data_IF_855617691208
#
_entry.id   IF_855617691208
#
_cell.length_a   1.000
_cell.length_b   1.000
_cell.length_c   1.000
_cell.angle_alpha   90.00
_cell.angle_beta   90.00
_cell.angle_gamma   90.00
#
_symmetry.space_group_name_H-M   'P 1'
#
loop_
_entity.id
_entity.type
_entity.pdbx_description
1 polymer ?
#
# COMPACT_ATOMS: atom_id res chain seq x y z
N UNK A 1 -3.17 56.83 -31.43
CA UNK A 1 -3.15 55.62 -31.11
C UNK A 1 -1.88 54.87 -30.79
N UNK A 2 -2.19 54.46 -29.46
CA UNK A 2 -0.95 54.09 -28.57
C UNK A 2 -1.42 52.95 -27.26
N UNK A 3 -0.23 52.37 -27.09
CA UNK A 3 -0.77 51.25 -26.08
C UNK A 3 -1.17 49.38 -26.55
N UNK A 4 -0.39 48.49 -26.69
CA UNK A 4 0.95 47.96 -25.81
C UNK A 4 0.27 46.70 -25.58
N UNK A 5 0.68 45.88 -26.68
CA UNK A 5 0.58 43.91 -26.38
C UNK A 5 1.15 43.37 -25.44
N UNK A 6 0.92 43.19 -24.29
CA UNK A 6 1.51 42.45 -23.13
C UNK A 6 1.84 41.21 -24.05
N UNK A 7 2.76 40.37 -24.51
CA UNK A 7 3.16 39.38 -24.62
C UNK A 7 4.04 38.71 -23.52
N UNK A 8 3.55 37.98 -22.76
CA UNK A 8 4.25 37.80 -21.79
C UNK A 8 4.66 35.98 -22.46
N UNK A 9 6.32 36.56 -22.43
CA UNK A 9 7.65 35.29 -22.75
C UNK A 9 7.09 34.15 -21.73
N UNK A 10 6.82 32.46 -22.05
CA UNK A 10 7.18 31.51 -21.45
C UNK A 10 9.08 31.57 -21.34
N UNK A 11 9.30 31.31 -20.32
CA UNK A 11 10.46 31.15 -19.94
C UNK A 11 10.60 29.83 -20.33
N UNK A 12 11.90 28.91 -20.64
CA UNK A 12 12.49 27.78 -21.58
C UNK A 12 12.16 26.90 -20.07
N UNK A 13 11.86 25.51 -20.29
CA UNK A 13 11.90 24.35 -18.99
C UNK A 13 13.64 24.05 -19.41
N UNK A 14 14.18 24.39 -18.55
CA UNK A 14 15.82 23.74 -18.70
C UNK A 14 15.53 21.96 -18.41
N UNK A 15 16.04 21.40 -19.63
CA UNK A 15 16.55 20.31 -19.45
C UNK A 15 17.45 19.86 -18.15
N UNK A 16 17.07 19.32 -17.18
CA UNK A 16 17.88 18.26 -16.36
C UNK A 16 17.62 17.20 -16.67
N UNK A 17 18.81 16.58 -17.35
CA UNK A 17 19.34 14.90 -17.65
C UNK A 17 19.28 13.95 -16.57
N UNK A 18 18.80 12.44 -17.18
CA UNK A 18 19.03 11.10 -16.35
C UNK A 18 19.71 11.60 -14.69
N UNK A 19 18.75 11.52 -13.70
CA UNK A 19 18.97 10.93 -12.77
C UNK A 19 18.55 9.14 -12.94
N UNK A 20 19.39 8.50 -13.03
CA UNK A 20 19.20 6.95 -12.96
C UNK A 20 17.59 6.29 -12.23
N UNK A 21 16.58 6.33 -12.80
CA UNK A 21 15.45 5.44 -12.32
C UNK A 21 15.85 4.34 -11.35
N UNK A 22 15.72 4.16 -10.35
CA UNK A 22 16.17 3.15 -9.49
C UNK A 22 15.10 1.74 -10.61
N UNK A 23 16.02 0.71 -10.05
CA UNK A 23 15.21 -0.40 -10.92
C UNK A 23 14.47 -0.97 -10.64
N UNK A 24 13.35 -1.50 -11.15
CA UNK A 24 12.32 -2.11 -10.44
C UNK A 24 12.96 -3.10 -9.54
N UNK A 25 12.31 -3.48 -8.20
CA UNK A 25 12.72 -4.11 -7.08
C UNK A 25 12.34 -5.81 -8.12
N UNK A 26 13.66 -6.83 -8.45
CA UNK A 26 13.06 -7.80 -8.99
C UNK A 26 12.14 -8.47 -8.06
N UNK A 27 11.31 -9.54 -9.05
CA UNK A 27 9.86 -10.15 -8.38
C UNK A 27 10.03 -10.37 -7.41
N UNK A 28 8.93 -10.11 -6.35
CA UNK A 28 8.60 -9.90 -4.94
C UNK A 28 8.45 -11.32 -4.97
N UNK A 29 8.89 -12.31 -4.58
CA UNK A 29 9.47 -13.65 -4.07
C UNK A 29 9.45 -13.21 -2.51
N UNK A 30 8.07 -13.61 -1.90
CA UNK A 30 8.00 -13.24 -0.46
C UNK A 30 8.59 -13.95 0.64
N UNK A 31 9.47 -14.73 -0.20
CA UNK A 31 10.51 -15.70 0.67
C UNK A 31 11.44 -14.63 1.42
N UNK A 32 11.56 -13.96 0.99
CA UNK A 32 13.18 -13.39 1.30
C UNK A 32 13.32 -12.56 2.51
N UNK A 33 11.87 -12.30 3.53
CA UNK A 33 12.18 -11.90 4.56
C UNK A 33 12.86 -13.04 5.85
N UNK A 34 12.94 -14.21 5.96
CA UNK A 34 13.30 -15.16 6.75
C UNK A 34 13.78 -16.04 5.68
N UNK A 35 15.36 -15.35 5.58
CA UNK A 35 16.42 -16.39 5.33
C UNK A 35 17.75 -16.62 5.62
N UNK A 36 17.86 -16.32 7.49
CA UNK A 36 19.26 -16.30 8.26
C UNK A 36 18.35 -16.69 10.22
N UNK A 37 18.66 -18.16 10.15
CA UNK A 37 18.90 -19.04 10.70
C UNK A 37 18.56 -20.52 10.37
N UNK A 38 18.88 -21.28 9.54
CA UNK A 38 19.56 -22.46 9.23
C UNK A 38 20.72 -22.99 10.10
N UNK A 39 20.62 -23.08 11.05
CA UNK A 39 21.99 -24.09 11.37
C UNK A 39 21.71 -24.55 13.39
N UNK A 40 21.62 -26.22 13.05
CA UNK A 40 21.92 -27.12 14.50
C UNK A 40 19.94 -26.92 14.47
N UNK A 41 19.27 -28.40 14.71
CA UNK A 41 19.96 -29.70 14.70
C UNK A 41 19.81 -30.95 14.09
N UNK A 42 20.15 -31.78 13.40
CA UNK A 42 20.33 -32.88 13.49
C UNK A 42 19.05 -33.89 13.97
N UNK A 43 19.43 -34.84 13.26
CA UNK A 43 18.47 -36.16 12.88
C UNK A 43 17.38 -36.78 14.20
N UNK A 44 16.43 -37.29 14.23
CA UNK A 44 16.39 -38.50 14.79
C UNK A 44 14.73 -39.13 14.18
N UNK A 45 14.57 -40.38 13.59
CA UNK A 45 13.23 -40.50 13.49
C UNK A 45 12.83 -41.30 14.03
N UNK A 46 11.15 -40.72 14.53
CA UNK A 46 10.12 -41.46 15.20
C UNK A 46 9.44 -42.91 14.80
N UNK A 47 9.81 -44.06 15.38
CA UNK A 47 8.50 -44.72 15.49
C UNK A 47 7.73 -44.60 16.70
N UNK A 48 6.61 -44.36 16.53
CA UNK A 48 5.37 -44.37 17.55
C UNK A 48 4.98 -45.31 17.64
N UNK A 49 4.49 -46.03 18.93
CA UNK A 49 3.72 -46.59 19.53
C UNK A 49 3.66 -47.16 20.89
N UNK A 50 2.79 -46.41 21.82
CA UNK A 50 2.51 -46.71 23.07
C UNK A 50 1.93 -46.03 23.95
N UNK A 51 0.31 -46.12 23.82
CA UNK A 51 -0.72 -45.39 24.26
C UNK A 51 -0.75 -45.80 26.58
N UNK A 52 -0.66 -44.48 27.05
CA UNK A 52 -0.53 -44.82 28.22
C UNK A 52 -1.62 -43.55 28.74
N UNK A 53 -2.22 -43.42 29.90
CA UNK A 53 -3.16 -42.73 30.21
C UNK A 53 -2.63 -42.48 31.60
N UNK A 54 -2.33 -40.87 32.14
CA UNK A 54 -2.16 -40.95 33.79
C UNK A 54 -2.37 -39.49 33.50
N UNK A 55 -3.13 -39.28 34.74
CA UNK A 55 -3.47 -37.57 35.35
C UNK A 55 -2.82 -37.31 36.00
N UNK A 56 -2.75 -35.94 36.70
CA UNK A 56 -2.35 -34.92 37.36
C UNK A 56 -0.72 -33.93 36.95
N UNK A 57 -1.29 -32.43 37.41
CA UNK A 57 -0.62 -32.06 37.81
C UNK A 57 0.46 -31.39 36.82
N UNK A 58 0.14 -29.82 36.78
CA UNK A 58 0.92 -28.73 36.63
C UNK A 58 2.41 -28.41 35.87
N UNK A 59 2.36 -28.56 34.88
CA UNK A 59 4.24 -27.88 34.53
C UNK A 59 3.52 -26.88 32.87
N UNK A 60 3.95 -25.55 33.66
CA UNK A 60 4.63 -24.85 32.44
C UNK A 60 5.04 -25.11 30.88
N UNK A 61 3.63 -25.10 30.52
CA UNK A 61 3.57 -25.37 28.85
C UNK A 61 4.02 -23.88 28.60
N UNK A 62 5.20 -23.36 28.97
CA UNK A 62 5.57 -22.00 27.95
C UNK A 62 5.67 -22.69 26.38
N UNK A 63 4.35 -22.46 25.77
CA UNK A 63 4.47 -23.14 23.91
C UNK A 63 4.68 -21.55 23.95
N UNK A 64 5.77 -20.78 23.59
CA UNK A 64 6.08 -19.73 23.08
C UNK A 64 6.19 -20.30 21.28
N UNK A 65 4.62 -20.56 21.18
CA UNK A 65 4.01 -21.15 19.73
C UNK A 65 4.59 -19.84 19.18
N UNK A 66 5.62 -19.64 18.18
CA UNK A 66 5.77 -18.69 16.94
C UNK A 66 4.80 -18.19 16.19
N UNK A 67 4.12 -17.48 17.02
CA UNK A 67 2.36 -17.17 16.03
C UNK A 67 3.27 -15.98 15.24
N UNK A 68 3.48 -16.55 14.08
CA UNK A 68 3.98 -15.97 12.95
C UNK A 68 3.05 -14.52 13.13
N UNK A 69 3.84 -13.28 12.80
CA UNK A 69 2.97 -12.23 13.14
C UNK A 69 2.20 -12.03 11.93
N UNK A 70 0.98 -11.87 11.78
CA UNK A 70 0.29 -11.97 10.40
C UNK A 70 0.45 -10.35 9.89
N UNK A 71 0.93 -10.20 9.12
CA UNK A 71 1.64 -8.35 8.65
C UNK A 71 -0.36 -8.08 8.62
N UNK A 72 -0.01 -6.37 9.65
CA UNK A 72 -1.15 -5.82 9.15
C UNK A 72 -1.42 -5.15 7.64
N UNK A 73 -2.81 -4.98 7.40
CA UNK A 73 -2.62 -4.25 6.17
C UNK A 73 -1.84 -3.19 6.06
N UNK A 74 -1.88 -2.02 7.05
CA UNK A 74 -1.00 -1.07 7.12
C UNK A 74 0.40 -1.54 6.61
N UNK A 75 0.81 -2.42 7.57
CA UNK A 75 2.48 -3.10 7.10
C UNK A 75 2.31 -3.33 5.68
N UNK A 76 1.54 -4.04 4.87
CA UNK A 76 1.19 -4.18 3.49
C UNK A 76 1.64 -3.30 2.66
N UNK A 77 0.39 -1.58 2.94
CA UNK A 77 0.67 -0.70 2.40
C UNK A 77 2.02 0.24 2.07
N UNK A 78 2.48 -0.14 3.56
CA UNK A 78 3.93 0.17 3.78
C UNK A 78 5.08 -0.58 3.02
N UNK A 79 4.86 -1.42 2.98
CA UNK A 79 5.77 -2.41 1.91
C UNK A 79 5.62 -2.01 0.06
N UNK A 80 4.52 -2.25 0.14
CA UNK A 80 4.29 -1.24 -1.39
C UNK A 80 4.89 0.38 -1.36
N UNK A 81 4.61 1.15 -0.36
CA UNK A 81 5.27 2.31 -0.78
C UNK A 81 6.68 2.11 -0.65
N UNK A 82 7.54 1.36 -0.19
CA UNK A 82 8.88 1.30 -0.87
C UNK A 82 9.10 0.80 -2.04
N UNK A 83 8.94 -0.17 -2.62
CA UNK A 83 9.12 -0.39 -3.91
C UNK A 83 8.50 1.30 -4.72
N UNK A 84 7.49 1.74 -4.19
CA UNK A 84 6.95 2.90 -5.45
C UNK A 84 7.53 4.42 -5.00
N UNK A 85 8.12 4.48 -3.80
CA UNK A 85 8.71 5.42 -3.29
C UNK A 85 9.44 6.16 -4.35
N UNK A 86 9.39 7.39 -4.32
CA UNK A 86 10.20 8.45 -5.33
C UNK A 86 8.86 8.35 -7.00
N UNK A 87 8.79 7.31 -7.41
CA UNK A 87 8.06 7.09 -8.80
C UNK A 87 7.44 8.37 -9.15
N UNK A 88 7.68 9.16 -10.02
CA UNK A 88 7.49 10.03 -10.60
C UNK A 88 5.95 10.29 -11.00
N UNK A 89 5.39 11.04 -10.92
CA UNK A 89 3.75 11.08 -11.12
C UNK A 89 3.68 11.28 -13.11
N UNK A 90 3.06 10.81 -13.42
CA UNK A 90 3.08 10.74 -14.83
C UNK A 90 1.50 10.71 -15.39
N UNK A 91 0.64 11.09 -15.75
CA UNK A 91 -0.61 11.20 -16.36
C UNK A 91 -0.74 9.73 -17.24
N UNK A 92 -2.00 9.18 -16.85
CA UNK A 92 -2.38 7.95 -17.35
C UNK A 92 -0.90 6.41 -16.99
N UNK A 93 0.12 6.76 -16.31
CA UNK A 93 1.11 6.32 -16.29
C UNK A 93 0.60 5.07 -15.11
N UNK A 94 1.32 3.72 -15.23
CA UNK A 94 1.07 2.63 -14.26
C UNK A 94 1.80 1.78 -13.70
N UNK A 95 3.34 2.58 -14.40
CA UNK A 95 4.52 1.30 -13.95
C UNK A 95 5.20 2.36 -13.23
N UNK A 96 6.51 1.78 -12.74
CA UNK A 96 8.00 2.29 -12.11
C UNK A 96 8.25 3.58 -13.27
N UNK A 97 8.23 3.84 -14.21
CA UNK A 97 8.80 4.99 -15.29
C UNK A 97 8.04 6.21 -14.87
N UNK A 98 6.76 6.17 -14.12
CA UNK A 98 5.76 7.09 -13.84
C UNK A 98 4.24 6.85 -13.80
N UNK A 99 3.76 7.27 -12.48
CA UNK A 99 2.72 6.32 -12.24
C UNK A 99 1.54 7.45 -12.03
N UNK A 100 0.13 7.83 -12.09
CA UNK A 100 -0.62 8.83 -12.03
C UNK A 100 -1.85 7.90 -10.64
N UNK A 101 -2.40 8.79 -9.78
CA UNK A 101 -3.19 8.14 -8.50
C UNK A 101 -3.85 7.35 -8.95
N UNK A 102 -4.53 7.48 -10.00
CA UNK A 102 -5.40 5.80 -10.02
C UNK A 102 -4.49 4.81 -10.46
N UNK A 103 -3.56 4.97 -11.12
CA UNK A 103 -2.49 3.93 -11.55
C UNK A 103 -1.96 3.08 -10.41
N UNK A 104 -1.59 4.49 -9.51
CA UNK A 104 -0.72 3.96 -8.24
C UNK A 104 -1.68 3.41 -7.50
N UNK A 105 -3.38 3.44 -7.43
CA UNK A 105 -3.73 2.66 -6.08
C UNK A 105 -3.62 1.36 -7.23
N UNK A 106 -4.34 1.04 -8.32
CA UNK A 106 -5.05 -0.11 -8.83
C UNK A 106 -3.52 -1.21 -9.26
N UNK A 107 -1.92 -0.62 -8.86
CA UNK A 107 -1.14 -1.56 -9.04
C UNK A 107 -0.93 -1.67 -7.59
N UNK A 108 -1.12 -1.29 -6.63
CA UNK A 108 -1.53 -1.51 -4.76
C UNK A 108 -2.04 -2.85 -4.46
N UNK A 109 -3.47 -2.20 -5.06
CA UNK A 109 -4.51 -2.88 -4.94
C UNK A 109 -4.31 -4.36 -6.09
N UNK A 110 -3.87 -4.76 -6.83
CA UNK A 110 -3.58 -6.08 -7.91
C UNK A 110 -2.19 -6.59 -7.38
N UNK A 111 -1.32 -5.98 -6.85
CA UNK A 111 -0.16 -6.83 -6.40
C UNK A 111 -0.16 -7.04 -5.10
N UNK A 112 -0.42 -6.40 -4.08
CA UNK A 112 -0.96 -6.37 -2.31
C UNK A 112 -2.45 -7.00 -2.28
N UNK A 113 -3.67 -7.42 -2.59
CA UNK A 113 -4.32 -7.62 -2.46
C UNK A 113 -5.23 -8.20 -3.67
N UNK A 114 -4.64 -8.64 -4.36
CA UNK A 114 -5.54 -9.27 -5.52
C UNK A 114 -6.74 -8.43 -6.02
N UNK A 115 -6.54 -7.42 -5.88
CA UNK A 115 -8.09 -6.81 -6.42
C UNK A 115 -7.57 -5.93 -7.50
N UNK A 116 -8.43 -6.79 -8.57
CA UNK A 116 -8.67 -5.69 -9.72
C UNK A 116 -9.24 -4.54 -9.98
N UNK A 117 -8.87 -3.06 -9.93
CA UNK A 117 -9.83 -2.16 -9.76
C UNK A 117 -9.23 -1.25 -11.55
N UNK A 118 -10.77 -0.14 -11.48
CA UNK A 118 -10.81 0.24 -12.73
C UNK A 118 -9.83 1.00 -12.56
N UNK A 119 -8.96 1.61 -13.98
CA UNK A 119 -8.33 2.61 -14.06
C UNK A 119 -8.64 4.12 -13.84
N UNK A 120 -9.98 4.42 -14.15
CA UNK A 120 -10.06 5.57 -13.32
C UNK A 120 -10.50 5.95 -12.02
N UNK A 121 -10.14 7.10 -11.46
CA UNK A 121 -10.62 7.15 -10.23
C UNK A 121 -11.98 7.35 -9.77
N UNK A 122 -12.62 7.71 -11.19
CA UNK A 122 -14.19 7.89 -11.06
C UNK A 122 -14.71 6.58 -10.42
N UNK A 123 -14.19 5.68 -11.52
CA UNK A 123 -15.20 4.60 -11.32
C UNK A 123 -14.59 3.69 -10.00
N UNK A 124 -13.76 3.82 -9.85
CA UNK A 124 -12.80 3.63 -8.21
C UNK A 124 -13.08 4.08 -7.19
N UNK A 125 -14.15 5.26 -7.30
CA UNK A 125 -15.14 5.97 -6.52
C UNK A 125 -16.05 5.01 -6.57
N UNK A 126 -16.91 4.46 -7.20
CA UNK A 126 -18.36 4.05 -7.30
C UNK A 126 -18.24 2.32 -6.71
N UNK A 127 -17.20 1.79 -6.66
CA UNK A 127 -16.73 0.53 -6.11
C UNK A 127 -16.73 0.21 -4.50
N UNK A 128 -17.24 -0.53 -3.70
CA UNK A 128 -17.11 -0.45 -2.57
C UNK A 128 -17.82 -0.01 -1.32
N UNK A 129 -17.58 0.15 0.03
CA UNK A 129 -19.09 0.68 0.88
C UNK A 129 -18.36 2.04 0.72
N UNK A 130 -19.59 2.46 1.18
CA UNK A 130 -19.12 4.02 1.75
C UNK A 130 -18.77 4.37 3.54
N UNK A 131 -17.31 4.91 3.77
CA UNK A 131 -17.23 4.85 4.97
C UNK A 131 -17.19 6.37 5.84
N UNK A 132 -17.60 6.59 6.50
CA UNK A 132 -17.60 8.13 7.28
C UNK A 132 -16.31 8.32 7.69
N UNK A 133 -15.94 10.14 7.67
CA UNK A 133 -14.39 10.44 7.89
C UNK A 133 -14.48 9.71 8.98
N UNK A 134 -14.79 9.69 10.22
CA UNK A 134 -14.24 9.26 11.60
C UNK A 134 -13.74 7.63 11.81
N UNK A 135 -14.22 7.19 10.46
CA UNK A 135 -14.13 5.42 10.44
C UNK A 135 -13.50 4.80 9.95
N UNK A 136 -12.21 5.69 9.09
CA UNK A 136 -11.34 5.59 8.55
C UNK A 136 -10.09 4.02 9.23
N UNK A 137 -9.66 3.68 7.88
CA UNK A 137 -8.90 2.20 8.70
C UNK A 137 -7.96 1.84 7.38
N UNK A 138 -6.87 1.83 7.76
CA UNK A 138 -5.94 1.07 7.04
C UNK A 138 -6.51 0.35 5.53
N UNK A 139 -5.94 0.81 4.36
CA UNK A 139 -6.54 0.26 3.21
C UNK A 139 -7.56 0.82 2.76
N UNK A 140 -8.27 2.00 3.40
CA UNK A 140 -9.01 2.70 2.87
C UNK A 140 -8.84 3.52 1.96
N UNK A 141 -9.52 3.80 1.07
CA UNK A 141 -9.43 4.57 -0.69
C UNK A 141 -9.94 5.79 -0.34
N UNK A 142 -8.76 7.09 -0.09
CA UNK A 142 -9.28 8.51 0.52
C UNK A 142 -9.50 9.26 -0.93
N UNK A 143 -10.82 9.88 -1.10
CA UNK A 143 -10.72 10.73 -2.56
C UNK A 143 -10.85 12.08 -1.95
N UNK A 144 -9.94 13.04 -2.91
CA UNK A 144 -10.17 14.26 -3.01
C UNK A 144 -10.13 15.53 -4.04
N UNK A 145 -10.36 16.59 -3.60
CA UNK A 145 -10.15 17.64 -4.49
C UNK A 145 -8.61 18.53 -4.39
N UNK A 146 -7.80 18.16 -5.31
CA UNK A 146 -6.78 18.70 -4.93
C UNK A 146 -6.56 20.28 -5.98
N UNK A 147 -6.19 21.33 -6.08
CA UNK A 147 -6.61 21.99 -6.92
C UNK A 147 -7.49 22.24 -7.99
N UNK A 148 -8.40 22.12 -7.78
CA UNK A 148 -9.68 21.58 -8.87
C UNK A 148 -9.79 20.42 -9.58
N UNK A 149 -8.61 19.42 -8.67
CA UNK A 149 -9.21 18.08 -9.95
C UNK A 149 -9.16 16.79 -8.63
N UNK A 150 -10.21 16.14 -9.15
CA UNK A 150 -10.23 14.62 -8.81
C UNK A 150 -8.69 14.01 -8.39
N UNK A 151 -8.34 13.68 -6.91
CA UNK A 151 -6.93 12.94 -6.85
C UNK A 151 -7.18 12.02 -5.85
N UNK A 152 -6.91 10.71 -5.82
CA UNK A 152 -7.05 9.37 -4.78
C UNK A 152 -5.40 8.82 -3.60
N UNK A 153 -6.18 8.56 -2.59
CA UNK A 153 -4.53 7.95 -2.44
C UNK A 153 -5.30 6.86 -1.58
N UNK A 154 -4.63 5.96 -0.88
CA UNK A 154 -4.80 4.66 0.10
C UNK A 154 -4.65 5.09 1.70
N UNK A 155 -5.44 4.73 2.56
CA UNK A 155 -4.83 5.04 3.73
C UNK A 155 -3.76 4.13 4.34
N UNK A 156 -2.99 4.77 4.78
CA UNK A 156 -2.28 3.97 5.73
C UNK A 156 -2.65 3.23 7.29
N UNK A 157 -3.53 4.63 7.65
CA UNK A 157 -3.98 4.75 9.17
C UNK A 157 -4.58 6.27 9.18
N UNK A 158 -5.06 6.36 10.53
CA UNK A 158 -6.09 7.73 10.71
C UNK A 158 -5.81 8.61 9.93
N UNK A 159 -4.27 8.89 10.35
CA UNK A 159 -3.72 10.46 10.31
C UNK A 159 -2.07 10.09 8.95
N UNK A 160 -2.60 9.35 8.14
CA UNK A 160 -1.60 9.17 7.04
C UNK A 160 -2.02 8.41 5.44
N UNK A 161 -2.05 9.03 4.49
CA UNK A 161 -1.97 7.76 3.41
C UNK A 161 -1.34 8.31 2.24
N UNK A 162 -0.99 6.92 1.39
CA UNK A 162 0.01 7.23 0.56
C UNK A 162 -1.06 7.79 -1.00
N UNK A 163 -0.23 8.68 -1.68
CA UNK A 163 -0.96 9.11 -2.91
C UNK A 163 1.00 8.94 -4.27
N UNK A 164 0.21 9.33 -5.39
CA UNK A 164 1.11 10.00 -6.52
C UNK A 164 1.06 11.33 -6.47
N UNK A 165 1.65 12.26 -6.10
CA UNK A 165 1.85 13.54 -5.81
C UNK A 165 2.17 14.18 -7.06
N UNK A 166 1.77 14.84 -7.99
CA UNK A 166 2.04 15.66 -9.16
C UNK A 166 3.41 16.24 -9.09
N UNK A 167 3.98 16.53 -7.98
CA UNK A 167 5.53 17.70 -7.87
C UNK A 167 6.37 16.27 -7.04
N UNK A 168 5.87 16.09 -6.58
CA UNK A 168 7.10 15.21 -5.31
C UNK A 168 6.86 13.81 -6.05
N UNK A 169 6.27 13.04 -7.04
CA UNK A 169 6.32 11.46 -6.77
C UNK A 169 4.90 10.79 -5.65
N UNK A 170 5.24 9.70 -5.86
CA UNK A 170 4.45 8.92 -4.90
C UNK A 170 5.22 9.02 -3.45
N UNK A 171 4.68 9.32 -2.60
CA UNK A 171 4.64 9.83 -1.26
C UNK A 171 3.82 9.54 -0.53
N UNK A 172 4.05 9.28 0.93
CA UNK A 172 3.49 9.56 2.40
C UNK A 172 2.84 10.80 2.93
N UNK A 173 1.29 11.29 3.29
CA UNK A 173 0.78 12.22 3.36
C UNK A 173 0.56 12.38 4.52
N UNK A 174 0.15 13.44 5.44
CA UNK A 174 -0.43 13.49 6.51
C UNK A 174 -1.82 14.30 6.37
N UNK A 175 -3.01 13.47 6.51
CA UNK A 175 -4.27 13.87 6.54
C UNK A 175 -4.84 14.65 7.75
N UNK A 176 -4.21 16.07 7.24
CA UNK A 176 -4.18 17.12 7.94
C UNK A 176 -5.69 17.72 8.22
N UNK A 177 -5.29 19.10 8.10
CA UNK A 177 -6.14 20.03 8.02
C UNK A 177 -6.28 20.69 6.45
N UNK A 178 -5.32 20.26 5.73
CA UNK A 178 -5.30 20.65 4.42
C UNK A 178 -6.17 19.67 3.65
N UNK A 179 -5.87 18.33 3.88
CA UNK A 179 -6.50 17.67 3.21
C UNK A 179 -7.61 16.61 3.64
N UNK A 180 -7.91 16.71 5.05
CA UNK A 180 -9.57 16.61 5.60
C UNK A 180 -10.49 17.28 5.16
N UNK A 181 -10.27 18.61 5.05
CA UNK A 181 -10.81 19.53 4.07
C UNK A 181 -11.64 19.44 2.58
N UNK A 182 -10.38 18.64 2.03
CA UNK A 182 -10.37 18.50 0.53
C UNK A 182 -10.98 17.12 0.22
N UNK A 183 -11.19 16.21 1.35
CA UNK A 183 -11.92 14.69 1.75
C UNK A 183 -13.55 15.26 1.48
N UNK A 184 -13.52 14.47 -0.13
CA UNK A 184 -14.81 14.25 -0.60
C UNK A 184 -15.65 12.79 -0.21
N UNK A 185 -15.06 11.96 0.15
CA UNK A 185 -15.24 10.38 0.21
C UNK A 185 -14.31 9.56 0.44
N UNK A 186 -14.64 8.58 0.99
CA UNK A 186 -13.98 7.06 1.70
C UNK A 186 -14.63 6.26 1.74
N UNK A 187 -13.71 5.25 0.30
CA UNK A 187 -13.86 3.67 0.05
C UNK A 187 -13.23 2.55 0.63
N UNK A 188 -14.09 2.02 1.19
CA UNK A 188 -13.54 0.56 1.87
C UNK A 188 -13.82 -0.71 0.33
N UNK A 189 -12.45 -1.51 0.08
CA UNK A 189 -12.92 -2.07 -0.77
C UNK A 189 -12.40 -3.17 -0.48
N UNK A 190 -11.89 -3.54 0.61
CA UNK A 190 -11.59 -4.88 1.68
C UNK A 190 -12.54 -4.86 2.20
N UNK A 191 -13.34 -6.66 2.17
CA UNK A 191 -14.12 -6.44 3.71
C UNK A 191 -13.53 -7.13 4.68
N UNK A 192 -13.88 -7.44 6.13
CA UNK A 192 -13.22 -7.98 6.84
C UNK A 192 -13.13 -9.83 6.88
N UNK A 193 -13.75 -10.15 5.76
CA UNK A 193 -13.33 -11.67 5.08
C UNK A 193 -12.63 -12.08 4.44
N UNK A 194 -12.20 -10.87 3.33
CA UNK A 194 -10.75 -10.66 2.54
C UNK A 194 -9.24 -10.84 3.68
N UNK A 195 -9.66 -9.69 4.30
CA UNK A 195 -8.82 -9.34 5.36
C UNK A 195 -8.35 -10.90 5.78
N UNK A 196 -9.00 -10.93 6.41
CA UNK A 196 -8.87 -13.02 7.40
C UNK A 196 -8.23 -13.71 6.12
N UNK A 197 -8.60 -13.69 5.16
CA UNK A 197 -8.47 -15.01 4.26
C UNK A 197 -7.06 -14.33 3.34
N UNK A 198 -6.41 -12.76 2.91
CA UNK A 198 -5.57 -12.70 2.93
C UNK A 198 -3.92 -12.73 3.77
N UNK A 199 -4.77 -12.89 5.32
CA UNK A 199 -3.44 -12.86 5.80
C UNK A 199 -3.50 -14.54 6.46
N UNK A 200 -4.30 -15.63 5.69
CA UNK A 200 -4.28 -16.28 6.24
C UNK A 200 -3.68 -17.14 5.18
N UNK A 201 -3.19 -16.73 4.12
CA UNK A 201 -2.42 -17.39 2.22
C UNK A 201 -1.09 -17.59 2.90
N UNK A 202 -0.63 -16.47 3.84
CA UNK A 202 1.28 -16.50 3.80
C UNK A 202 1.82 -17.82 4.43
N UNK A 203 0.76 -19.06 4.90
CA UNK A 203 1.73 -19.83 5.65
C UNK A 203 1.94 -21.21 4.87
#
# INVERSE_FOLDING_TARGET
MQTSDHQTACAPVTDQENAPVPAPPREADFAAIFDDQEHLFGDMSLNADFDNEYEDEAESNDVLESVEEVPSISDVVLAQYEDWQGVRYRAGGTDYRGVDCSGLVQAIFRDAFEVDLPRSSSDQAKLGESVAKGDIRPGDLLYFIDRGRKHVGVAIDDRQFLHASRRKGVIISKFDGYWSKRLIRVRRILDERDQDALMRKGG
#
